data_IF_855286628073
#
_entry.id   IF_855286628073
#
_cell.length_a   1.000
_cell.length_b   1.000
_cell.length_c   1.000
_cell.angle_alpha   90.00
_cell.angle_beta   90.00
_cell.angle_gamma   90.00
#
_symmetry.space_group_name_H-M   'P 1'
#
loop_
_entity.id
_entity.type
_entity.pdbx_description
1 polymer ?
#
# COMPACT_ATOMS: atom_id res chain seq x y z
N UNK A 1 -1.44 47.92 -31.16
CA UNK A 1 -0.63 47.73 -32.49
C UNK A 1 -0.24 46.04 -32.46
N UNK A 2 -1.44 45.43 -34.02
CA UNK A 2 -0.86 43.98 -34.00
C UNK A 2 0.47 44.04 -35.16
N UNK A 3 1.38 44.03 -34.98
CA UNK A 3 2.37 43.99 -35.89
C UNK A 3 2.09 42.42 -36.59
N UNK A 4 1.96 42.95 -38.37
CA UNK A 4 1.67 41.77 -39.32
C UNK A 4 2.68 40.94 -39.84
N UNK A 5 3.27 40.04 -39.44
CA UNK A 5 4.09 39.40 -40.02
C UNK A 5 4.22 39.21 -41.17
N UNK A 6 5.27 39.31 -41.70
CA UNK A 6 5.48 39.74 -43.08
C UNK A 6 4.92 38.13 -43.49
N UNK A 7 4.71 38.39 -45.11
CA UNK A 7 4.61 36.91 -45.84
C UNK A 7 5.41 35.73 -45.79
N UNK A 8 6.80 36.48 -46.05
CA UNK A 8 8.11 34.97 -46.40
C UNK A 8 8.00 34.30 -44.66
N UNK A 9 7.68 35.05 -44.01
CA UNK A 9 8.18 34.59 -42.39
C UNK A 9 6.68 33.40 -42.05
N UNK A 10 5.65 33.78 -42.64
CA UNK A 10 4.17 33.23 -42.66
C UNK A 10 4.56 31.63 -43.17
N UNK A 11 5.40 32.02 -44.72
CA UNK A 11 5.51 30.69 -45.26
C UNK A 11 6.77 29.88 -44.81
N UNK A 12 6.95 30.34 -44.23
CA UNK A 12 8.62 29.85 -43.57
C UNK A 12 7.88 28.83 -42.51
N UNK A 13 7.35 29.66 -41.11
CA UNK A 13 5.93 28.85 -40.37
C UNK A 13 5.43 27.62 -40.79
N UNK A 14 4.59 28.03 -42.18
CA UNK A 14 3.11 27.22 -42.89
C UNK A 14 4.06 25.69 -43.14
N UNK A 15 5.56 25.85 -43.64
CA UNK A 15 6.92 24.88 -44.34
C UNK A 15 6.89 23.95 -43.23
N UNK A 16 7.78 24.70 -42.33
CA UNK A 16 8.41 24.42 -41.00
C UNK A 16 7.19 23.07 -40.01
N UNK A 17 6.22 23.71 -40.27
CA UNK A 17 4.84 23.15 -39.42
C UNK A 17 4.46 21.45 -40.07
N UNK A 18 3.92 22.14 -41.48
CA UNK A 18 3.89 21.37 -42.43
C UNK A 18 4.87 19.76 -42.53
N UNK A 19 5.95 20.45 -42.64
CA UNK A 19 6.99 19.24 -42.93
C UNK A 19 7.30 18.58 -41.24
N UNK A 20 7.18 19.29 -40.12
CA UNK A 20 6.97 18.41 -38.55
C UNK A 20 6.03 17.82 -38.72
N UNK A 21 4.68 18.01 -39.38
CA UNK A 21 3.40 17.24 -39.37
C UNK A 21 3.44 15.76 -40.33
N UNK A 22 3.89 16.05 -41.15
CA UNK A 22 4.10 15.21 -42.29
C UNK A 22 5.48 14.06 -41.28
N UNK A 23 6.83 14.44 -41.32
CA UNK A 23 7.47 13.82 -40.48
C UNK A 23 7.15 13.19 -39.23
N UNK A 24 6.69 13.63 -38.30
CA UNK A 24 5.22 13.08 -37.42
C UNK A 24 4.50 11.95 -37.68
N UNK A 25 3.92 12.51 -38.78
CA UNK A 25 2.90 11.10 -39.45
C UNK A 25 3.45 9.98 -40.18
N UNK A 26 4.77 10.61 -40.83
CA UNK A 26 5.68 9.56 -41.36
C UNK A 26 6.07 8.38 -40.55
N UNK A 27 6.69 8.85 -38.99
CA UNK A 27 6.87 8.50 -37.99
C UNK A 27 6.17 6.82 -37.49
N UNK A 28 4.79 7.78 -36.90
CA UNK A 28 3.65 6.97 -36.45
C UNK A 28 3.30 6.15 -37.34
N UNK A 29 3.33 5.93 -38.94
CA UNK A 29 3.56 4.38 -39.76
C UNK A 29 4.24 3.95 -39.28
N UNK A 30 5.27 3.77 -38.31
CA UNK A 30 6.43 2.38 -38.08
C UNK A 30 5.30 1.25 -37.05
N UNK A 31 4.41 2.20 -36.45
CA UNK A 31 3.36 1.29 -35.65
C UNK A 31 2.80 0.32 -36.11
N UNK A 32 2.27 0.39 -37.75
CA UNK A 32 1.29 -0.19 -38.50
C UNK A 32 1.71 -2.03 -38.54
N UNK A 33 3.05 -1.78 -39.28
CA UNK A 33 3.09 -3.25 -39.77
C UNK A 33 3.61 -4.34 -39.09
N UNK A 34 3.45 -4.20 -37.48
CA UNK A 34 3.55 -5.03 -36.36
C UNK A 34 1.67 -5.79 -35.82
N UNK A 35 1.03 -5.23 -36.88
CA UNK A 35 -0.58 -5.66 -35.88
C UNK A 35 -0.68 -6.99 -36.78
N UNK A 36 -1.34 -7.76 -36.17
CA UNK A 36 -1.69 -9.12 -36.44
C UNK A 36 -3.40 -9.63 -35.43
N UNK A 37 -4.11 -8.73 -35.98
CA UNK A 37 -5.06 -9.90 -35.46
C UNK A 37 -5.61 -11.26 -35.32
N UNK A 38 -6.30 -11.50 -34.01
CA UNK A 38 -6.43 -13.29 -34.35
C UNK A 38 -7.19 -13.48 -35.50
N UNK A 39 -7.32 -14.86 -36.10
CA UNK A 39 -7.84 -15.08 -37.06
C UNK A 39 -9.32 -15.55 -37.13
N UNK A 40 -9.95 -15.02 -35.94
CA UNK A 40 -11.47 -15.34 -36.07
C UNK A 40 -12.17 -13.69 -35.08
N UNK A 41 -10.76 -12.73 -35.53
CA UNK A 41 -11.73 -10.84 -35.13
C UNK A 41 -12.43 -11.04 -36.42
N UNK A 42 -13.90 -10.55 -35.91
CA UNK A 42 -15.12 -10.06 -36.85
C UNK A 42 -14.68 -8.45 -37.77
N UNK A 43 -14.85 -8.49 -38.61
CA UNK A 43 -14.99 -7.62 -39.44
C UNK A 43 -15.64 -6.49 -39.37
N UNK A 44 -17.13 -6.94 -39.03
CA UNK A 44 -17.77 -5.57 -39.24
C UNK A 44 -18.78 -5.24 -37.98
N UNK A 45 -17.97 -5.95 -36.69
CA UNK A 45 -18.32 -5.11 -35.63
C UNK A 45 -17.68 -4.65 -34.97
N UNK A 46 -16.49 -4.35 -35.40
CA UNK A 46 -15.60 -2.75 -34.81
C UNK A 46 -14.58 -3.61 -34.07
N UNK A 47 -14.26 -4.57 -33.53
CA UNK A 47 -14.14 -5.35 -33.08
C UNK A 47 -12.26 -5.39 -33.40
N UNK A 48 -12.29 -5.52 -34.85
CA UNK A 48 -10.76 -5.43 -35.29
C UNK A 48 -10.55 -3.99 -35.63
N UNK A 49 -11.10 -3.41 -35.68
CA UNK A 49 -10.62 -1.51 -35.60
C UNK A 49 -10.26 -1.48 -34.16
N UNK A 50 -10.74 -1.77 -33.25
CA UNK A 50 -10.52 -1.43 -31.65
C UNK A 50 -9.21 -2.55 -31.35
N UNK A 51 -8.74 -3.51 -32.00
CA UNK A 51 -7.14 -4.19 -31.68
C UNK A 51 -6.70 -3.36 -32.18
N UNK A 52 -6.68 -3.11 -33.45
CA UNK A 52 -5.70 -1.76 -34.54
C UNK A 52 -5.52 -0.81 -33.69
N UNK A 53 -6.81 0.05 -32.64
CA UNK A 53 -6.19 1.31 -32.26
C UNK A 53 -5.72 0.98 -31.16
N UNK A 54 -5.92 0.06 -30.00
CA UNK A 54 -5.45 -0.54 -29.12
C UNK A 54 -3.66 -0.99 -29.58
N UNK A 55 -3.35 -1.78 -30.85
CA UNK A 55 -2.14 -1.90 -31.10
C UNK A 55 -1.33 -0.37 -31.42
N UNK A 56 -2.29 0.18 -32.38
CA UNK A 56 -1.27 1.58 -32.63
C UNK A 56 -1.29 2.31 -31.45
N UNK A 57 -2.24 2.75 -30.27
CA UNK A 57 -1.56 3.53 -29.38
C UNK A 57 -0.70 3.37 -28.39
N UNK A 58 -0.34 1.82 -28.37
CA UNK A 58 0.86 1.05 -27.30
C UNK A 58 2.00 0.89 -28.51
N UNK A 59 2.17 0.85 -29.92
CA UNK A 59 3.26 0.99 -30.00
C UNK A 59 3.57 2.49 -31.22
N UNK A 60 2.67 3.29 -30.85
CA UNK A 60 2.70 4.52 -31.16
C UNK A 60 4.00 5.70 -30.82
N UNK A 61 5.30 6.02 -31.56
CA UNK A 61 6.32 6.12 -30.83
C UNK A 61 6.48 8.00 -30.57
N UNK A 62 5.54 8.58 -31.21
CA UNK A 62 5.34 9.74 -31.16
C UNK A 62 4.66 9.88 -29.52
N UNK A 63 3.80 9.25 -29.45
CA UNK A 63 2.80 9.37 -27.90
C UNK A 63 4.08 9.21 -26.72
N UNK A 64 4.92 8.26 -27.08
CA UNK A 64 6.17 7.60 -25.87
C UNK A 64 7.41 9.51 -26.20
N UNK A 65 7.59 9.60 -26.89
CA UNK A 65 8.07 11.16 -27.17
C UNK A 65 7.25 12.53 -26.26
N UNK A 66 6.02 12.48 -26.88
CA UNK A 66 5.14 13.72 -26.37
C UNK A 66 4.95 13.23 -24.79
N UNK A 67 4.67 11.75 -23.75
CA UNK A 67 4.71 11.76 -22.94
C UNK A 67 6.09 12.20 -22.23
N UNK A 68 6.87 11.53 -22.67
CA UNK A 68 8.59 12.05 -21.61
C UNK A 68 8.76 13.44 -21.85
N UNK A 69 8.57 13.75 -23.25
CA UNK A 69 9.40 15.22 -23.37
C UNK A 69 8.18 16.39 -22.36
N UNK A 70 7.09 15.93 -22.06
CA UNK A 70 5.83 16.80 -21.18
C UNK A 70 6.28 16.62 -19.92
N UNK A 71 6.71 15.02 -19.26
CA UNK A 71 6.71 14.98 -17.73
C UNK A 71 7.71 15.36 -17.37
N UNK A 72 8.60 15.54 -18.59
CA UNK A 72 10.20 16.17 -18.01
C UNK A 72 9.91 17.53 -18.02
N UNK A 73 9.29 18.39 -18.62
CA UNK A 73 8.36 19.75 -18.34
C UNK A 73 8.07 19.65 -17.23
N UNK A 74 7.23 19.39 -16.71
CA UNK A 74 5.82 18.82 -15.27
C UNK A 74 7.06 19.21 -13.94
N UNK A 75 8.07 17.70 -14.46
CA UNK A 75 9.17 17.74 -13.34
C UNK A 75 9.96 18.52 -13.19
N UNK A 76 10.94 19.21 -14.20
CA UNK A 76 11.77 20.14 -14.01
C UNK A 76 11.10 21.58 -14.11
N UNK A 77 10.30 21.82 -13.97
CA UNK A 77 9.74 23.26 -13.84
C UNK A 77 8.51 23.56 -12.91
N UNK A 78 7.67 22.17 -12.63
CA UNK A 78 6.60 22.78 -11.90
C UNK A 78 6.60 22.04 -10.58
N UNK A 79 7.63 20.92 -10.54
CA UNK A 79 7.93 19.35 -9.82
C UNK A 79 6.70 18.76 -9.35
N UNK A 80 6.19 18.54 -10.65
CA UNK A 80 4.65 18.02 -10.72
C UNK A 80 5.35 16.52 -11.52
N UNK A 81 4.28 15.96 -11.10
CA UNK A 81 4.40 14.03 -11.58
C UNK A 81 2.67 13.65 -12.07
N UNK A 82 2.82 12.19 -12.37
CA UNK A 82 1.33 12.39 -12.84
C UNK A 82 0.72 11.92 -10.82
N UNK A 83 -1.10 12.19 -11.61
CA UNK A 83 -1.80 12.16 -10.12
C UNK A 83 -1.31 10.90 -9.97
N UNK A 84 -1.57 10.59 -8.49
CA UNK A 84 -0.81 9.49 -7.46
C UNK A 84 0.28 9.87 -7.00
N UNK A 85 1.44 10.47 -7.10
CA UNK A 85 2.62 11.39 -6.64
C UNK A 85 2.72 12.64 -5.81
N UNK A 86 3.25 12.77 -5.27
CA UNK A 86 3.66 14.48 -4.55
C UNK A 86 5.40 14.31 -4.76
N UNK A 87 6.34 15.26 -5.12
CA UNK A 87 7.28 15.67 -5.43
C UNK A 87 8.10 15.88 -4.38
N UNK A 88 8.80 16.11 -3.28
CA UNK A 88 9.11 16.22 -2.37
C UNK A 88 10.52 16.85 -2.72
N UNK A 89 11.37 17.33 -1.56
CA UNK A 89 13.02 17.29 -1.48
C UNK A 89 13.81 16.19 -1.66
N UNK A 90 14.93 16.68 -2.40
CA UNK A 90 15.70 15.55 -2.24
C UNK A 90 15.55 14.00 -2.68
N UNK A 91 14.81 14.07 -4.05
CA UNK A 91 14.31 12.89 -4.04
C UNK A 91 13.42 11.92 -3.96
N UNK A 92 12.73 12.98 -2.41
CA UNK A 92 11.89 12.03 -1.64
C UNK A 92 10.53 12.44 -2.70
N UNK A 93 9.62 10.70 -2.80
CA UNK A 93 8.35 10.93 -3.19
C UNK A 93 7.59 10.62 -2.22
N UNK A 94 6.15 10.91 -2.44
CA UNK A 94 5.18 10.59 -1.27
C UNK A 94 3.94 10.00 -2.25
N UNK A 95 3.13 9.16 -2.13
CA UNK A 95 1.63 8.72 -2.49
C UNK A 95 1.11 10.32 -2.24
N UNK A 96 0.07 10.84 -3.00
CA UNK A 96 -1.27 12.10 -2.90
C UNK A 96 -2.06 11.43 -2.05
N UNK A 97 -2.51 10.08 -1.62
CA UNK A 97 -3.24 10.18 -0.91
C UNK A 97 -2.89 10.48 0.33
N UNK A 98 -1.66 10.64 1.21
CA UNK A 98 -1.72 11.22 2.06
C UNK A 98 -1.74 12.58 2.32
N UNK A 99 -1.80 13.57 1.22
CA UNK A 99 -2.63 14.72 1.08
C UNK A 99 -3.65 14.92 1.16
N UNK A 100 -4.74 13.82 0.71
CA UNK A 100 -5.97 14.19 0.10
C UNK A 100 -6.88 14.37 1.29
N UNK A 101 -7.81 15.46 1.28
CA UNK A 101 -8.61 15.75 2.05
C UNK A 101 -9.77 14.21 2.47
N UNK A 102 -10.62 14.02 3.57
CA UNK A 102 -11.44 13.06 3.27
C UNK A 102 -12.59 13.98 2.83
N UNK A 103 -13.44 12.39 1.87
CA UNK A 103 -14.30 13.16 0.71
C UNK A 103 -15.56 13.68 1.77
N UNK A 104 -15.76 13.21 2.71
CA UNK A 104 -15.96 13.95 3.84
C UNK A 104 -16.22 13.63 4.95
N UNK A 105 -16.71 14.14 6.24
CA UNK A 105 -16.41 13.90 7.66
C UNK A 105 -17.45 13.15 8.12
N UNK A 106 -18.12 12.33 7.16
CA UNK A 106 -19.12 10.76 7.48
C UNK A 106 -18.08 10.07 6.59
N UNK A 107 -17.25 9.62 6.17
CA UNK A 107 -16.30 8.82 5.67
C UNK A 107 -15.45 8.50 6.96
N UNK A 108 -14.84 9.07 7.39
CA UNK A 108 -14.08 8.58 8.43
C UNK A 108 -14.86 8.29 9.80
N UNK A 109 -16.00 8.36 10.00
CA UNK A 109 -16.94 7.82 11.01
C UNK A 109 -17.57 6.45 10.31
N UNK A 110 -17.69 6.17 9.28
CA UNK A 110 -18.19 5.08 8.34
C UNK A 110 -17.29 4.12 8.30
N UNK A 111 -15.74 4.37 8.65
CA UNK A 111 -14.48 3.69 8.46
C UNK A 111 -14.12 3.42 10.04
N UNK A 112 -14.33 3.51 11.12
CA UNK A 112 -14.40 3.72 11.95
C UNK A 112 -15.57 2.79 12.54
N UNK A 113 -16.60 3.20 12.11
CA UNK A 113 -17.65 1.78 12.44
C UNK A 113 -17.30 1.00 12.01
N UNK A 114 -17.02 0.48 10.73
CA UNK A 114 -16.36 -1.08 10.15
C UNK A 114 -15.20 -1.52 11.10
N UNK A 115 -14.75 -0.50 11.27
CA UNK A 115 -13.03 -1.18 12.54
C UNK A 115 -13.81 -1.60 13.93
N UNK A 116 -14.78 -1.21 14.37
CA UNK A 116 -15.75 -1.31 14.92
C UNK A 116 -16.62 -2.62 15.30
N UNK A 117 -17.17 -2.47 14.11
CA UNK A 117 -17.83 -4.23 13.48
C UNK A 117 -17.07 -5.51 13.67
N UNK A 118 -15.74 -5.15 12.95
CA UNK A 118 -14.84 -6.15 12.87
C UNK A 118 -14.31 -6.43 14.00
N UNK A 119 -13.99 -5.59 15.01
CA UNK A 119 -13.54 -6.17 16.63
C UNK A 119 -14.76 -6.87 17.31
N UNK A 120 -16.09 -6.34 16.74
CA UNK A 120 -17.14 -6.91 17.75
C UNK A 120 -17.05 -8.59 16.98
N UNK A 121 -16.78 -8.73 15.81
CA UNK A 121 -17.66 -10.11 15.12
C UNK A 121 -16.10 -10.51 15.39
N UNK A 122 -14.87 -10.27 15.87
CA UNK A 122 -13.92 -11.36 16.23
C UNK A 122 -14.20 -11.67 17.44
N UNK A 123 -14.74 -10.86 18.57
CA UNK A 123 -14.49 -10.98 19.56
C UNK A 123 -15.54 -11.83 19.93
N UNK A 124 -16.68 -12.31 19.31
CA UNK A 124 -17.47 -13.06 19.05
C UNK A 124 -17.54 -14.34 18.91
N UNK A 125 -16.14 -14.37 18.50
CA UNK A 125 -15.56 -15.79 18.24
C UNK A 125 -14.20 -15.90 19.11
N UNK A 126 -14.25 -15.21 19.87
CA UNK A 126 -12.72 -15.53 21.09
C UNK A 126 -11.69 -14.71 19.97
N UNK A 127 -11.77 -14.04 19.22
CA UNK A 127 -10.44 -13.55 18.51
C UNK A 127 -10.29 -12.33 18.76
N UNK A 128 -8.73 -12.10 19.41
CA UNK A 128 -8.13 -10.33 20.11
C UNK A 128 -7.67 -10.28 18.94
N UNK A 129 -7.84 -9.12 18.95
CA UNK A 129 -7.66 -7.80 17.43
C UNK A 129 -6.35 -6.95 18.18
N UNK A 130 -4.94 -6.82 17.51
CA UNK A 130 -4.54 -6.18 17.62
C UNK A 130 -4.44 -4.95 16.47
N UNK A 131 -4.74 -3.93 16.12
CA UNK A 131 -4.67 -3.16 15.53
C UNK A 131 -3.28 -2.51 15.20
N UNK A 132 -2.45 -2.48 14.26
CA UNK A 132 -1.13 -1.60 13.88
C UNK A 132 -1.48 -0.74 12.84
N UNK A 133 -1.62 0.34 13.37
CA UNK A 133 -1.87 1.39 12.20
C UNK A 133 -0.83 2.32 11.87
N UNK A 134 -0.30 1.52 10.76
CA UNK A 134 0.96 2.38 10.00
C UNK A 134 1.11 3.73 9.65
N UNK A 135 1.84 4.66 10.04
CA UNK A 135 1.76 6.49 10.46
C UNK A 135 2.05 6.69 8.90
N UNK A 136 1.70 7.72 8.19
CA UNK A 136 1.70 8.46 6.94
C UNK A 136 3.61 8.55 6.83
N UNK A 137 4.03 8.26 6.20
CA UNK A 137 5.44 8.67 5.39
C UNK A 137 5.75 10.31 5.57
N UNK A 138 4.59 10.75 5.40
CA UNK A 138 4.84 12.25 5.15
C UNK A 138 4.77 12.82 6.85
N UNK A 139 4.49 12.12 8.00
CA UNK A 139 4.21 12.48 9.05
C UNK A 139 5.88 11.98 9.59
N UNK A 140 6.75 11.09 9.23
CA UNK A 140 7.87 10.90 9.69
C UNK A 140 8.81 11.66 9.29
N UNK A 141 8.70 12.10 7.31
CA UNK A 141 9.48 12.65 7.04
C UNK A 141 9.08 14.15 6.30
N UNK A 142 8.63 15.33 7.30
CA UNK A 142 8.18 16.19 7.17
C UNK A 142 9.57 17.09 6.68
N UNK A 143 10.05 16.82 6.99
CA UNK A 143 11.48 17.69 6.39
C UNK A 143 12.22 17.63 4.82
N UNK A 144 11.28 16.48 4.47
CA UNK A 144 10.98 16.20 3.16
C UNK A 144 10.20 16.67 1.90
N UNK A 145 8.91 16.90 2.73
CA UNK A 145 7.79 17.57 2.01
C UNK A 145 8.78 18.76 1.28
N UNK A 146 7.53 19.21 0.19
CA UNK A 146 8.31 20.11 -0.88
C UNK A 146 6.88 21.24 -0.63
N UNK A 147 6.32 21.80 -1.56
CA UNK A 147 5.21 22.66 -1.29
C UNK A 147 4.09 22.04 -0.93
N UNK A 148 3.78 20.95 -1.18
CA UNK A 148 2.38 20.40 -0.73
C UNK A 148 2.37 20.33 1.04
N UNK A 149 1.46 20.52 1.88
CA UNK A 149 1.40 20.16 2.96
C UNK A 149 0.21 19.03 3.17
N UNK A 150 0.01 18.02 4.18
CA UNK A 150 -0.94 16.92 4.11
C UNK A 150 -2.04 18.33 4.81
N UNK A 151 -3.01 17.89 4.27
CA UNK A 151 -4.40 18.60 4.79
C UNK A 151 -4.65 18.77 6.40
N UNK A 152 -4.95 19.61 7.19
CA UNK A 152 -4.86 19.71 8.36
C UNK A 152 -5.62 18.74 9.12
N UNK A 153 -6.91 18.15 8.11
CA UNK A 153 -7.28 16.88 9.19
C UNK A 153 -6.10 15.71 9.40
N UNK A 154 -5.04 15.69 8.55
CA UNK A 154 -4.12 14.98 8.93
C UNK A 154 -3.10 14.89 9.86
N UNK A 155 -3.20 16.30 10.87
CA UNK A 155 -2.16 17.38 11.63
C UNK A 155 -2.51 16.31 13.40
N UNK A 156 -3.60 15.69 13.71
CA UNK A 156 -4.15 15.19 14.83
C UNK A 156 -4.62 13.69 14.54
N UNK A 157 -4.79 13.18 13.10
CA UNK A 157 -5.48 12.10 12.72
C UNK A 157 -4.88 10.65 13.75
N UNK A 158 -3.88 10.82 13.08
CA UNK A 158 -3.22 9.55 13.67
C UNK A 158 -3.21 9.36 15.52
N UNK A 159 -3.22 9.99 16.35
CA UNK A 159 -2.86 9.96 17.33
C UNK A 159 -5.03 10.28 18.07
N UNK A 160 -5.55 11.06 17.33
CA UNK A 160 -7.18 10.71 17.53
C UNK A 160 -7.67 9.58 17.00
N UNK A 161 -7.31 8.65 16.31
CA UNK A 161 -7.58 7.49 15.82
C UNK A 161 -7.00 6.51 16.90
N UNK A 162 -5.75 6.59 17.22
CA UNK A 162 -5.07 5.90 18.34
C UNK A 162 -6.14 5.77 19.69
N UNK A 163 -6.60 7.27 20.04
CA UNK A 163 -6.82 7.37 21.74
C UNK A 163 -8.46 6.89 21.57
N UNK A 164 -9.19 6.92 19.91
CA UNK A 164 -10.12 6.47 19.79
C UNK A 164 -10.37 4.30 20.10
N UNK A 165 -9.12 4.18 19.29
CA UNK A 165 -8.77 2.86 19.42
C UNK A 165 -9.20 2.42 20.90
N UNK A 166 -8.06 2.92 21.82
CA UNK A 166 -7.73 2.50 23.11
C UNK A 166 -8.87 2.84 23.92
N UNK A 167 -10.07 3.63 23.42
CA UNK A 167 -11.39 3.88 24.56
C UNK A 167 -12.46 3.22 24.44
N UNK A 168 -11.48 2.21 22.88
CA UNK A 168 -12.72 1.02 22.42
C UNK A 168 -12.46 0.02 22.60
N UNK A 169 -11.23 -0.34 23.32
CA UNK A 169 -10.45 -1.22 24.04
C UNK A 169 -10.27 -2.10 23.02
N UNK A 170 -9.23 -1.59 21.86
CA UNK A 170 -8.35 -2.24 20.79
C UNK A 170 -7.56 -1.71 20.73
N UNK A 171 -6.54 -2.93 21.15
CA UNK A 171 -5.38 -2.84 21.31
C UNK A 171 -4.42 -2.67 20.35
N UNK A 172 -3.67 -0.85 20.31
CA UNK A 172 -3.38 -0.64 19.05
C UNK A 172 -1.81 0.92 19.33
N UNK A 173 -0.70 0.10 19.68
CA UNK A 173 0.37 0.72 20.06
C UNK A 173 0.71 1.90 19.33
N UNK A 174 1.76 2.74 19.95
CA UNK A 174 2.27 3.84 19.37
C UNK A 174 3.26 3.58 18.67
N UNK A 175 3.14 3.50 16.87
CA UNK A 175 3.87 2.47 16.11
C UNK A 175 4.62 4.34 15.79
N UNK A 176 4.25 5.04 15.79
CA UNK A 176 5.15 6.63 15.34
C UNK A 176 6.45 6.80 16.16
N UNK A 177 6.34 6.73 17.46
CA UNK A 177 7.35 7.17 18.37
C UNK A 177 8.06 6.01 17.91
N UNK A 178 7.99 4.80 17.73
CA UNK A 178 9.27 3.80 17.51
C UNK A 178 9.58 3.94 16.21
N UNK A 179 9.04 4.26 15.35
CA UNK A 179 9.53 4.82 14.25
C UNK A 179 10.53 6.14 13.87
N UNK A 180 10.22 6.71 14.72
CA UNK A 180 10.96 8.19 14.73
C UNK A 180 12.30 8.22 15.31
N UNK A 181 12.15 6.67 16.33
CA UNK A 181 13.88 6.89 17.15
C UNK A 181 14.41 5.53 16.23
N UNK A 182 14.00 4.95 15.93
CA UNK A 182 14.65 4.06 14.54
C UNK A 182 15.07 4.60 13.23
N UNK A 183 14.70 6.15 12.90
CA UNK A 183 15.49 6.47 12.03
C UNK A 183 16.83 7.04 12.26
N UNK A 184 17.33 7.28 13.38
CA UNK A 184 18.78 7.53 13.69
C UNK A 184 19.53 6.58 13.44
N UNK A 185 18.78 5.14 12.66
CA UNK A 185 19.53 3.77 12.34
C UNK A 185 19.68 3.80 10.98
N UNK A 186 19.02 4.39 10.52
CA UNK A 186 18.53 4.78 8.73
C UNK A 186 16.89 4.72 8.86
N UNK A 187 16.78 4.74 6.96
CA UNK A 187 15.22 4.77 6.82
C UNK A 187 14.54 3.74 6.52
N UNK A 188 13.11 4.52 7.68
CA UNK A 188 12.39 3.59 8.15
C UNK A 188 10.96 3.38 7.13
N UNK A 189 10.95 4.54 6.16
CA UNK A 189 10.27 4.29 4.92
C UNK A 189 11.65 4.29 3.53
N UNK A 190 11.03 3.85 2.29
CA UNK A 190 11.92 3.75 1.19
C UNK A 190 11.70 5.10 0.35
N UNK A 191 12.28 6.09 -0.33
CA UNK A 191 12.42 7.04 -0.63
C UNK A 191 11.54 7.75 -1.77
N UNK A 192 11.93 6.28 -2.70
CA UNK A 192 10.89 6.33 -4.03
C UNK A 192 9.59 5.70 -4.12
N UNK A 193 9.72 5.11 -2.66
CA UNK A 193 8.14 4.22 -3.11
C UNK A 193 7.51 4.47 -1.51
N UNK A 194 6.18 3.93 -1.75
CA UNK A 194 5.05 3.77 -0.82
C UNK A 194 4.98 3.39 0.47
N UNK A 195 5.91 2.00 0.24
CA UNK A 195 5.81 1.26 1.30
C UNK A 195 7.40 1.33 2.34
N UNK A 196 7.19 1.53 3.69
CA UNK A 196 8.52 1.19 4.58
C UNK A 196 9.55 -0.04 3.86
N UNK A 197 10.69 0.46 4.77
CA UNK A 197 12.03 -0.38 4.74
C UNK A 197 11.60 -1.80 5.48
N UNK A 198 12.51 -2.40 5.10
CA UNK A 198 12.96 -4.08 6.21
C UNK A 198 13.31 -3.17 7.27
N UNK A 199 14.21 -2.33 7.65
CA UNK A 199 14.03 -1.36 9.03
C UNK A 199 12.34 -1.40 9.74
N UNK A 200 11.81 -0.16 8.82
CA UNK A 200 11.02 -0.22 9.24
C UNK A 200 9.73 -1.10 10.03
N UNK A 201 9.80 -2.26 8.47
CA UNK A 201 9.22 -3.12 8.89
C UNK A 201 9.21 -3.90 10.24
N UNK A 202 10.37 -4.45 10.34
CA UNK A 202 11.50 -4.98 11.50
C UNK A 202 11.11 -4.19 13.16
N UNK A 203 11.02 -2.74 12.71
CA UNK A 203 10.95 -1.86 14.20
C UNK A 203 9.24 -1.86 14.20
N UNK A 204 8.23 -1.89 13.73
CA UNK A 204 7.02 -2.26 13.74
C UNK A 204 6.67 -3.43 14.56
N UNK A 205 7.30 -4.74 14.27
CA UNK A 205 7.10 -5.85 14.00
C UNK A 205 7.58 -6.06 15.75
N UNK A 206 8.73 -5.87 15.72
CA UNK A 206 9.05 -5.78 17.35
C UNK A 206 8.02 -4.74 18.53
N UNK A 207 8.28 -3.71 18.18
CA UNK A 207 6.91 -2.63 18.91
C UNK A 207 5.63 -3.16 19.00
N UNK A 208 5.00 -4.23 18.28
CA UNK A 208 3.68 -5.02 18.01
C UNK A 208 4.19 -6.26 19.33
N UNK A 209 5.17 -6.90 18.84
CA UNK A 209 5.84 -7.86 19.77
C UNK A 209 5.79 -7.76 21.11
N UNK A 210 6.57 -6.57 21.80
CA UNK A 210 6.64 -6.07 22.92
C UNK A 210 5.18 -6.05 23.36
N UNK A 211 3.91 -5.42 22.58
CA UNK A 211 2.47 -5.07 23.16
C UNK A 211 1.73 -6.55 23.20
N UNK A 212 2.03 -7.38 22.37
CA UNK A 212 1.21 -8.47 22.55
C UNK A 212 1.41 -9.27 23.70
N UNK A 213 3.16 -9.31 23.94
CA UNK A 213 3.24 -9.67 25.04
C UNK A 213 3.23 -9.22 26.52
N UNK A 214 3.35 -7.66 26.90
CA UNK A 214 2.81 -7.30 28.12
C UNK A 214 1.53 -7.29 28.29
N UNK A 215 0.61 -7.16 27.44
CA UNK A 215 -0.61 -7.76 27.17
C UNK A 215 -1.55 -8.73 27.44
N UNK A 216 -0.41 -9.94 27.05
CA UNK A 216 -1.12 -11.27 27.38
C UNK A 216 -1.61 -11.69 26.30
N UNK A 217 -1.95 -11.25 24.88
CA UNK A 217 -3.07 -11.76 24.10
C UNK A 217 -2.73 -12.93 23.49
N UNK A 218 -1.55 -13.40 23.03
CA UNK A 218 -1.13 -14.75 22.39
C UNK A 218 -0.11 -15.93 24.11
N UNK A 219 -1.10 -16.87 23.67
CA UNK A 219 -0.45 -18.14 24.19
C UNK A 219 -0.41 -19.18 23.63
N UNK A 220 0.92 -18.92 23.56
CA UNK A 220 1.31 -20.28 22.13
C UNK A 220 2.86 -20.68 22.75
N UNK A 221 2.90 -21.81 22.37
CA UNK A 221 4.22 -22.66 22.64
C UNK A 221 4.99 -21.74 21.96
N UNK A 222 6.40 -21.38 22.19
CA UNK A 222 7.50 -20.79 21.61
C UNK A 222 8.14 -21.48 20.49
N UNK A 223 8.10 -21.00 18.89
CA UNK A 223 8.60 -21.70 17.60
C UNK A 223 9.65 -20.21 17.66
N UNK A 224 10.91 -20.44 17.60
CA UNK A 224 12.23 -19.75 17.02
C UNK A 224 12.20 -19.44 15.80
N UNK A 225 12.60 -18.01 15.84
CA UNK A 225 12.45 -17.62 13.91
C UNK A 225 13.81 -17.26 14.08
N UNK A 226 14.63 -17.20 12.97
CA UNK A 226 15.74 -16.47 12.60
C UNK A 226 15.95 -15.51 11.40
N UNK A 227 15.91 -14.25 11.61
CA UNK A 227 16.27 -13.83 10.09
C UNK A 227 17.21 -13.90 9.68
N UNK A 228 17.66 -13.90 8.40
CA UNK A 228 18.95 -13.93 7.90
C UNK A 228 19.46 -12.58 6.83
N UNK A 229 20.00 -11.90 7.25
CA UNK A 229 20.10 -10.62 5.91
C UNK A 229 21.12 -11.02 4.78
N UNK A 230 20.63 -10.78 3.58
CA UNK A 230 20.93 -11.08 2.35
C UNK A 230 21.53 -10.60 1.68
N UNK A 231 21.64 -10.58 0.17
CA UNK A 231 22.06 -9.20 -0.41
C UNK A 231 21.40 -7.86 -0.78
N UNK A 232 22.13 -7.49 -1.23
CA UNK A 232 21.83 -5.84 -1.77
C UNK A 232 21.61 -6.22 -2.78
N UNK A 233 20.00 -5.64 -3.28
CA UNK A 233 19.63 -5.65 -4.13
C UNK A 233 19.05 -3.66 -4.75
N UNK A 234 18.88 -3.63 -5.68
CA UNK A 234 18.62 -2.24 -5.95
C UNK A 234 17.01 -2.46 -6.59
N UNK A 235 16.30 -1.77 -5.54
CA UNK A 235 14.67 -1.22 -5.59
C UNK A 235 14.71 -0.18 -6.48
N UNK A 236 13.68 -0.18 -7.30
CA UNK A 236 13.06 0.84 -8.40
C UNK A 236 11.51 0.64 -7.09
N UNK A 237 11.25 1.90 -6.58
CA UNK A 237 10.08 2.21 -6.44
C UNK A 237 8.60 2.77 -6.95
N UNK A 238 7.45 1.85 -6.44
CA UNK A 238 6.14 2.12 -6.95
C UNK A 238 6.09 3.23 -7.15
N UNK A 239 6.54 4.65 -6.63
CA UNK A 239 6.03 6.08 -6.91
C UNK A 239 6.61 6.25 -8.34
N UNK A 240 7.67 6.05 -8.76
CA UNK A 240 8.87 6.66 -9.92
C UNK A 240 7.24 6.07 -11.10
N UNK A 241 6.85 5.16 -11.27
CA UNK A 241 5.63 4.80 -11.80
C UNK A 241 4.98 6.30 -12.75
N UNK A 242 4.91 6.98 -11.63
CA UNK A 242 4.31 8.38 -11.64
C UNK A 242 4.96 9.54 -12.50
N UNK A 243 6.41 9.14 -12.60
CA UNK A 243 6.99 10.22 -13.71
C UNK A 243 7.57 9.31 -14.72
N UNK A 244 6.40 9.48 -15.75
CA UNK A 244 7.13 9.14 -17.21
C UNK A 244 7.80 9.49 -17.90
N UNK A 245 9.74 9.48 -17.33
CA UNK A 245 10.69 10.00 -17.48
C UNK A 245 11.23 9.09 -18.74
N UNK A 246 11.28 7.51 -18.48
CA UNK A 246 11.95 6.48 -18.96
C UNK A 246 11.60 6.28 -20.19
N UNK A 247 12.30 5.98 -21.45
CA UNK A 247 13.62 5.69 -21.01
C UNK A 247 14.37 7.27 -21.77
N UNK A 248 13.62 8.48 -21.93
CA UNK A 248 14.77 9.48 -22.87
C UNK A 248 15.13 10.69 -21.46
N UNK A 249 14.65 10.20 -20.80
CA UNK A 249 15.21 11.33 -19.36
C UNK A 249 15.37 10.52 -17.81
N UNK A 250 15.68 9.58 -17.95
CA UNK A 250 15.40 8.46 -17.04
C UNK A 250 17.09 9.20 -16.11
N UNK A 251 17.71 9.76 -16.54
CA UNK A 251 18.88 10.95 -16.09
C UNK A 251 18.07 11.85 -14.70
N UNK A 252 17.17 12.01 -15.02
CA UNK A 252 15.77 13.22 -13.56
C UNK A 252 15.46 12.25 -13.01
N UNK A 253 14.82 10.89 -13.22
CA UNK A 253 14.71 10.38 -12.20
C UNK A 253 15.48 9.93 -10.78
N UNK A 254 14.64 10.05 -9.60
CA UNK A 254 15.66 9.42 -8.40
C UNK A 254 16.45 8.73 -8.59
N UNK A 255 17.61 8.35 -7.76
CA UNK A 255 18.49 7.09 -8.09
C UNK A 255 17.55 5.94 -7.49
N UNK A 256 18.17 4.76 -8.08
CA UNK A 256 17.15 3.63 -7.29
C UNK A 256 17.58 3.34 -5.89
N UNK A 257 17.08 2.82 -4.85
CA UNK A 257 17.11 2.40 -3.72
C UNK A 257 18.45 1.14 -3.38
N UNK A 258 19.00 1.12 -2.63
CA UNK A 258 19.83 -0.31 -2.21
C UNK A 258 18.79 -0.74 -1.05
N UNK A 259 18.28 -1.84 -1.73
CA UNK A 259 17.17 -2.84 -0.46
C UNK A 259 17.82 -4.31 0.28
N UNK A 260 18.11 -4.22 1.21
CA UNK A 260 19.29 -5.19 1.89
C UNK A 260 18.22 -6.55 2.41
N UNK A 261 18.23 -7.47 1.55
CA UNK A 261 16.97 -8.55 1.78
C UNK A 261 17.15 -9.18 2.47
N UNK A 262 16.09 -9.61 3.41
CA UNK A 262 15.63 -10.09 4.72
C UNK A 262 15.28 -11.16 4.53
N UNK A 263 15.24 -12.51 4.89
CA UNK A 263 14.75 -13.92 4.80
C UNK A 263 14.53 -14.01 6.37
N UNK A 264 13.20 -14.48 7.01
CA UNK A 264 13.20 -15.49 8.35
C UNK A 264 12.15 -16.84 8.00
N UNK A 265 13.32 -17.94 8.43
CA UNK A 265 13.13 -19.14 9.24
C UNK A 265 12.67 -19.82 9.50
N UNK A 266 11.89 -20.99 10.58
CA UNK A 266 11.95 -21.31 11.72
C UNK A 266 13.74 -21.84 11.72
N UNK A 267 14.03 -21.59 13.55
CA UNK A 267 15.61 -21.91 13.72
C UNK A 267 15.49 -23.30 13.67
N UNK A 268 16.82 -24.10 13.12
CA UNK A 268 16.88 -25.77 13.74
C UNK A 268 16.27 -26.18 15.01
N UNK A 269 15.88 -26.86 14.90
CA UNK A 269 15.40 -27.63 16.07
C UNK A 269 17.31 -27.78 17.11
N UNK A 270 17.32 -27.51 18.48
CA UNK A 270 18.50 -27.70 19.18
C UNK A 270 18.96 -29.44 19.17
N UNK A 271 19.62 -30.18 19.06
CA UNK A 271 20.32 -31.14 19.47
C UNK A 271 19.60 -31.91 20.85
N UNK A 272 19.01 -32.53 21.09
CA UNK A 272 18.59 -32.73 22.47
C UNK A 272 17.55 -32.00 23.75
N UNK A 273 17.06 -30.57 22.94
CA UNK A 273 16.05 -30.03 23.22
C UNK A 273 14.40 -31.05 23.30
N UNK A 274 13.50 -31.22 24.17
CA UNK A 274 12.71 -32.39 23.81
C UNK A 274 11.74 -30.89 23.18
N UNK A 275 11.49 -31.10 22.24
CA UNK A 275 10.30 -30.84 21.00
C UNK A 275 9.27 -31.05 21.37
N UNK A 276 8.56 -30.47 22.44
CA UNK A 276 7.23 -30.31 22.85
C UNK A 276 6.05 -30.49 21.16
N UNK A 277 6.34 -31.44 20.06
CA UNK A 277 5.53 -31.63 18.86
C UNK A 277 5.89 -31.25 17.47
N UNK A 278 6.86 -31.90 17.32
CA UNK A 278 7.61 -32.16 16.14
C UNK A 278 8.47 -33.28 15.60
N UNK A 279 7.44 -34.64 16.31
CA UNK A 279 8.23 -35.79 16.09
C UNK A 279 6.83 -37.11 16.30
N UNK A 280 6.37 -37.29 15.42
CA UNK A 280 5.28 -38.19 15.26
C UNK A 280 4.04 -38.21 14.55
N UNK A 281 3.88 -37.11 13.85
CA UNK A 281 2.44 -36.86 13.23
C UNK A 281 2.86 -36.95 11.54
N UNK A 282 3.50 -37.97 11.03
CA UNK A 282 2.97 -37.76 9.70
C UNK A 282 1.43 -38.09 9.04
N UNK A 283 0.88 -38.03 9.79
CA UNK A 283 -0.71 -38.11 9.56
C UNK A 283 -0.98 -36.78 10.90
N UNK A 284 -0.88 -36.56 11.60
CA UNK A 284 -0.89 -35.43 12.51
C UNK A 284 -2.12 -34.24 11.87
N UNK A 285 -3.10 -34.11 12.91
CA UNK A 285 -3.13 -32.68 12.28
C UNK A 285 -2.59 -31.49 12.71
N UNK A 286 -2.20 -31.13 11.48
CA UNK A 286 -1.30 -29.70 11.46
C UNK A 286 -1.93 -28.73 12.23
N UNK A 287 -2.20 -28.37 13.34
CA UNK A 287 -3.14 -27.43 14.22
C UNK A 287 -2.68 -25.82 13.53
N UNK A 288 -3.76 -25.21 12.67
CA UNK A 288 -2.95 -24.01 12.06
C UNK A 288 -3.00 -23.07 13.00
N UNK A 289 -1.98 -21.81 12.61
CA UNK A 289 -0.88 -21.24 13.52
C UNK A 289 -2.29 -20.50 13.80
N UNK A 290 -2.27 -20.02 15.80
CA UNK A 290 -2.61 -19.47 16.68
C UNK A 290 -3.28 -17.92 16.32
N UNK A 291 -1.90 -17.36 15.04
CA UNK A 291 -1.99 -16.06 14.95
C UNK A 291 -2.11 -15.88 13.68
N UNK A 292 -2.82 -14.72 13.03
CA UNK A 292 -3.18 -14.56 11.97
C UNK A 292 -2.88 -13.06 11.40
N UNK A 293 -2.45 -12.41 10.63
CA UNK A 293 -2.10 -10.93 9.80
C UNK A 293 -2.82 -10.99 8.73
N UNK A 294 -3.45 -9.53 9.32
CA UNK A 294 -4.14 -9.03 7.78
C UNK A 294 -3.93 -7.91 7.29
N UNK A 295 -4.22 -7.38 6.16
CA UNK A 295 -3.17 -5.89 6.00
C UNK A 295 -3.68 -6.30 4.66
N UNK A 296 -2.81 -4.96 4.21
CA UNK A 296 -2.57 -4.22 2.67
C UNK A 296 -0.62 -5.01 2.07
N UNK A 297 -0.54 -4.12 0.95
CA UNK A 297 1.22 -4.46 0.21
C UNK A 297 2.36 -4.57 1.30
N UNK A 298 2.20 -3.54 2.05
CA UNK A 298 2.60 -3.49 3.87
C UNK A 298 2.93 -5.00 4.51
N UNK A 299 1.83 -5.78 4.25
CA UNK A 299 2.61 -6.99 5.33
C UNK A 299 2.34 -8.26 4.13
N UNK A 300 1.62 -7.56 2.87
CA UNK A 300 1.52 -9.16 1.86
C UNK A 300 2.83 -9.10 1.12
N UNK A 301 3.43 -8.24 0.94
CA UNK A 301 5.07 -8.13 0.12
C UNK A 301 6.02 -9.06 0.68
N UNK A 302 6.66 -9.56 0.66
CA UNK A 302 8.21 -10.03 1.07
C UNK A 302 9.41 -9.24 1.09
N UNK A 303 9.44 -7.93 0.27
CA UNK A 303 10.70 -7.91 0.71
C UNK A 303 10.64 -6.97 1.67
N UNK A 304 9.70 -6.83 2.52
CA UNK A 304 9.74 -5.76 3.56
C UNK A 304 10.32 -6.71 4.93
N UNK A 305 9.66 -8.17 4.57
CA UNK A 305 9.98 -9.52 5.69
C UNK A 305 8.92 -9.04 7.01
N UNK A 306 8.60 -8.35 6.64
CA UNK A 306 7.34 -8.23 7.88
C UNK A 306 5.94 -9.34 8.50
N UNK A 307 6.10 -10.32 7.88
CA UNK A 307 5.71 -11.42 8.17
C UNK A 307 7.06 -12.30 8.65
N UNK A 308 8.05 -12.32 8.50
CA UNK A 308 9.13 -13.20 9.00
C UNK A 308 9.28 -11.78 10.34
N UNK A 309 9.63 -11.00 10.13
CA UNK A 309 9.68 -10.13 11.32
C UNK A 309 9.02 -10.37 12.50
N UNK A 310 7.76 -10.36 12.18
CA UNK A 310 6.96 -10.46 13.41
C UNK A 310 6.52 -12.12 13.88
N UNK A 311 6.58 -12.88 13.13
CA UNK A 311 6.88 -14.32 13.55
C UNK A 311 8.54 -14.06 14.52
N UNK A 312 9.39 -13.73 14.21
CA UNK A 312 10.46 -13.54 14.92
C UNK A 312 10.30 -12.92 16.34
N UNK A 313 9.40 -11.86 16.18
CA UNK A 313 9.58 -10.78 17.29
C UNK A 313 8.35 -11.73 18.45
N UNK A 314 7.03 -12.30 17.97
CA UNK A 314 6.28 -13.27 19.07
C UNK A 314 6.97 -14.41 19.10
N UNK A 315 7.73 -15.05 18.45
CA UNK A 315 8.39 -16.51 18.67
C UNK A 315 7.18 -17.29 18.32
N UNK A 316 6.43 -17.23 17.63
CA UNK A 316 4.79 -17.85 17.17
C UNK A 316 5.53 -18.26 15.12
N UNK A 317 4.46 -18.95 14.85
CA UNK A 317 4.05 -18.91 13.33
C UNK A 317 2.73 -18.30 13.19
N UNK A 318 2.33 -17.55 11.81
CA UNK A 318 1.31 -16.84 11.93
C UNK A 318 0.97 -17.45 10.66
N UNK A 319 -0.56 -17.31 10.07
CA UNK A 319 -0.96 -17.11 8.98
C UNK A 319 -0.86 -15.34 8.33
N UNK A 320 -0.95 -15.38 6.83
CA UNK A 320 -0.79 -13.87 6.12
C UNK A 320 -1.83 -13.69 5.80
N UNK A 321 -2.77 -13.03 5.49
CA UNK A 321 -3.97 -12.84 4.95
C UNK A 321 -4.28 -11.29 4.35
N UNK A 322 -3.03 -10.66 4.39
CA UNK A 322 -3.00 -9.53 3.46
C UNK A 322 -2.77 -9.42 1.53
N UNK A 323 -3.16 -8.53 1.66
CA UNK A 323 -2.98 -8.57 0.18
C UNK A 323 -3.06 -7.09 -0.52
N UNK A 324 -2.18 -7.38 -1.68
CA UNK A 324 -1.70 -6.02 -2.33
C UNK A 324 -2.70 -5.69 -3.24
N UNK A 325 -2.66 -4.15 -3.11
CA UNK A 325 -3.53 -3.37 -4.07
C UNK A 325 -5.42 -3.40 -3.79
N UNK A 326 -5.67 -4.12 -2.13
CA UNK A 326 -6.87 -4.14 -1.84
C UNK A 326 -7.14 -3.23 -0.31
N UNK A 327 -6.22 -2.37 -0.06
CA UNK A 327 -6.32 -1.49 0.69
C UNK A 327 -6.62 -2.40 2.28
N UNK A 328 -6.94 -2.03 3.47
CA UNK A 328 -6.84 -2.92 4.51
C UNK A 328 -8.24 -3.28 4.76
N UNK A 329 -9.50 -2.97 4.06
CA UNK A 329 -10.74 -3.52 5.05
C UNK A 329 -11.14 -4.52 3.94
N UNK A 330 -10.70 -4.67 2.37
CA UNK A 330 -11.40 -5.94 1.61
C UNK A 330 -10.89 -7.44 1.95
N UNK A 331 -9.00 -7.43 2.28
CA UNK A 331 -9.25 -8.78 3.25
C UNK A 331 -9.39 -9.21 4.50
N UNK A 332 -9.77 -8.08 5.42
CA UNK A 332 -10.27 -8.23 6.55
C UNK A 332 -11.76 -8.57 6.13
N UNK A 333 -13.01 -8.06 5.66
CA UNK A 333 -14.07 -8.23 5.16
C UNK A 333 -14.14 -10.06 4.63
N UNK A 334 -13.34 -10.15 4.12
CA UNK A 334 -12.54 -11.84 3.09
C UNK A 334 -12.49 -12.55 4.17
N UNK A 335 -11.75 -12.05 4.74
CA UNK A 335 -11.32 -13.37 6.19
C UNK A 335 -12.72 -13.42 6.93
N UNK A 336 -13.93 -12.66 7.46
CA UNK A 336 -14.26 -12.72 7.82
C UNK A 336 -15.56 -13.97 7.41
N UNK A 337 -15.60 -13.87 6.29
CA UNK A 337 -16.49 -14.71 5.62
C UNK A 337 -15.76 -15.74 5.14
N UNK A 338 -14.54 -16.01 5.01
CA UNK A 338 -14.07 -17.60 5.03
C UNK A 338 -14.50 -18.48 5.78
N UNK A 339 -14.50 -19.52 5.36
CA UNK A 339 -15.15 -21.04 5.86
C UNK A 339 -14.10 -21.74 7.33
N UNK A 340 -13.12 -21.57 6.49
CA UNK A 340 -11.72 -22.32 7.50
C UNK A 340 -11.63 -21.25 8.80
N UNK A 341 -11.70 -19.96 8.68
CA UNK A 341 -11.44 -18.67 9.47
C UNK A 341 -12.89 -19.18 10.57
N UNK A 342 -14.14 -19.46 10.06
CA UNK A 342 -15.04 -19.54 10.65
C UNK A 342 -14.99 -20.79 11.30
N UNK A 343 -14.72 -21.75 11.63
CA UNK A 343 -14.59 -23.77 12.02
C UNK A 343 -13.39 -23.34 12.64
N UNK A 344 -12.16 -22.75 12.31
CA UNK A 344 -10.65 -22.76 13.30
C UNK A 344 -10.28 -21.10 13.36
N UNK A 345 -10.49 -20.47 14.29
CA UNK A 345 -10.34 -19.07 14.55
C UNK A 345 -9.19 -18.96 15.03
N UNK A 346 -8.16 -18.38 14.83
CA UNK A 346 -6.75 -17.72 15.45
C UNK A 346 -7.38 -17.31 17.38
N UNK A 347 -6.38 -17.18 18.01
CA UNK A 347 -6.56 -16.49 19.13
C UNK A 347 -6.28 -15.18 19.08
N UNK A 348 -5.59 -14.51 17.88
CA UNK A 348 -4.80 -13.58 17.74
C UNK A 348 -4.84 -13.26 16.44
N UNK A 349 -5.49 -11.94 16.03
CA UNK A 349 -4.99 -11.04 14.66
C UNK A 349 -4.42 -10.10 15.12
N UNK A 350 -3.67 -9.53 14.32
CA UNK A 350 -3.18 -8.35 14.18
C UNK A 350 -3.49 -8.24 12.63
N UNK A 351 -3.90 -6.52 12.83
CA UNK A 351 -4.59 -6.07 11.39
C UNK A 351 -3.24 -4.69 10.98
N UNK A 352 -2.87 -5.04 9.51
CA UNK A 352 -2.34 -4.16 9.59
C UNK A 352 -3.07 -3.31 8.80
N UNK A 353 -2.83 -1.17 8.89
CA UNK A 353 -3.61 -0.33 8.46
C UNK A 353 -3.15 0.89 8.42
N UNK A 354 -2.92 1.09 7.17
CA UNK A 354 -1.67 2.46 7.01
C UNK A 354 -2.42 3.77 7.31
N UNK A 355 -2.19 4.63 7.93
CA UNK A 355 -3.19 5.95 8.33
C UNK A 355 -3.65 6.28 7.43
N UNK A 356 -3.08 6.86 5.59
CA UNK A 356 -3.61 6.87 5.05
C UNK A 356 -4.98 6.49 4.44
N UNK A 357 -5.52 5.18 4.74
CA UNK A 357 -6.56 4.66 4.55
C UNK A 357 -7.58 4.93 5.48
N UNK A 358 -7.49 5.31 6.41
CA UNK A 358 -8.37 5.98 7.33
C UNK A 358 -9.44 7.01 7.12
N UNK A 359 -9.18 8.26 6.52
CA UNK A 359 -10.46 8.90 6.14
C UNK A 359 -10.72 8.84 4.42
N UNK A 360 -10.15 7.81 3.77
CA UNK A 360 -10.53 7.09 2.17
C UNK A 360 -11.72 5.88 2.17
N UNK A 361 -12.63 6.29 0.89
CA UNK A 361 -13.35 5.73 0.76
C UNK A 361 -13.05 4.17 0.54
N UNK A 362 -13.31 3.02 1.01
CA UNK A 362 -13.00 2.40 -0.08
C UNK A 362 -13.89 1.23 -0.61
N UNK A 363 -14.04 0.92 -2.19
CA UNK A 363 -15.01 -0.03 -2.56
C UNK A 363 -15.09 -1.65 -2.09
N UNK A 364 -16.37 -1.99 -1.66
CA UNK A 364 -16.76 -2.88 -0.79
C UNK A 364 -17.84 -3.31 -1.75
N UNK A 365 -18.03 -2.70 -2.89
CA UNK A 365 -19.48 -3.29 -3.68
C UNK A 365 -19.31 -4.20 -4.10
N UNK A 366 -18.02 -5.77 -4.13
CA UNK A 366 -18.25 -6.98 -4.15
C UNK A 366 -18.60 -7.76 -2.46
N UNK A 367 -18.69 -7.12 -1.71
CA UNK A 367 -19.63 -7.63 -0.61
C UNK A 367 -21.04 -7.41 -0.42
N UNK A 368 -22.06 -8.35 0.10
CA UNK A 368 -23.51 -7.91 0.32
C UNK A 368 -23.75 -6.56 0.85
N UNK A 369 -24.25 -5.62 0.74
CA UNK A 369 -24.49 -4.40 0.91
C UNK A 369 -25.40 -4.59 2.38
N UNK A 370 -25.96 -5.24 2.54
CA UNK A 370 -27.27 -5.59 3.65
C UNK A 370 -26.09 -5.74 5.03
N UNK A 371 -25.18 -7.08 4.74
CA UNK A 371 -24.36 -7.91 5.83
C UNK A 371 -23.16 -6.34 6.20
N UNK A 372 -22.60 -5.29 5.23
CA UNK A 372 -22.05 -4.30 5.63
C UNK A 372 -22.28 -3.27 6.28
N UNK A 373 -23.83 -3.12 6.25
CA UNK A 373 -23.83 -2.11 7.15
C UNK A 373 -24.62 -2.37 8.10
N UNK A 374 -24.91 -4.01 8.35
CA UNK A 374 -24.70 -4.78 9.76
C UNK A 374 -23.84 -4.97 10.84
N UNK A 375 -22.52 -5.01 9.76
CA UNK A 375 -21.14 -4.48 10.22
C UNK A 375 -21.06 -2.74 10.78
N UNK A 376 -21.39 -2.04 10.22
CA UNK A 376 -21.13 -1.13 10.67
C UNK A 376 -22.17 -0.71 11.86
N UNK A 377 -23.41 -1.20 11.69
CA UNK A 377 -24.45 -0.83 12.81
C UNK A 377 -24.02 -1.10 14.10
N UNK A 378 -23.54 -2.31 14.13
CA UNK A 378 -22.68 -3.03 14.81
C UNK A 378 -22.08 -2.16 15.81
N UNK A 379 -20.99 -1.72 15.26
CA UNK A 379 -19.93 -0.88 15.38
C UNK A 379 -20.14 0.35 15.67
N UNK A 380 -21.30 1.40 15.60
CA UNK A 380 -21.89 2.30 16.37
C UNK A 380 -22.79 2.22 17.47
N UNK A 381 -23.17 1.07 18.02
CA UNK A 381 -24.19 0.82 18.97
C UNK A 381 -23.61 1.60 20.43
N UNK A 382 -22.44 1.37 20.83
CA UNK A 382 -21.85 1.44 22.09
C UNK A 382 -21.64 3.14 22.26
N UNK A 383 -20.93 4.06 21.40
CA UNK A 383 -21.16 5.48 21.52
C UNK A 383 -22.54 6.17 21.48
N UNK A 384 -23.28 5.73 21.20
CA UNK A 384 -24.88 6.13 21.39
C UNK A 384 -25.18 5.67 23.20
N UNK A 385 -25.03 4.31 23.37
CA UNK A 385 -24.99 4.29 24.89
C UNK A 385 -24.01 4.61 25.71
N UNK A 386 -22.99 5.03 25.08
CA UNK A 386 -22.04 5.87 26.83
C UNK A 386 -22.17 7.04 26.33
N UNK A 387 -22.86 7.97 25.49
CA UNK A 387 -23.03 9.47 25.46
C UNK A 387 -24.22 9.25 26.25
N UNK A 388 -25.19 8.31 25.77
CA UNK A 388 -26.38 8.40 26.97
C UNK A 388 -26.13 8.59 28.56
N UNK A 389 -25.57 7.84 28.72
CA UNK A 389 -25.16 7.53 30.44
C UNK A 389 -24.08 8.52 30.84
N UNK A 390 -23.96 9.34 29.97
CA UNK A 390 -23.11 11.28 30.40
C UNK A 390 -24.09 12.27 30.26
N UNK A 391 -25.34 12.17 29.69
CA UNK A 391 -26.26 13.05 29.99
C UNK A 391 -27.38 12.74 31.20
#
# INVERSE_FOLDING_TARGET
>A
MTQSISRPLQYAYITAFGGLLLGLAGWSLKSVPGFSAAADTPLLNGKLAHAFEAHYDKEFPIKRLGTNLWAALDYTLFHEGRPGVVIGKDGWLFTDEEFKPAPSGQQLEDNWALVRGVQRELNRRGVKLVLAVIPAKARLYPEHIGREQPAALHDSLYQDFLARARAAGIDSPDLLGSLRQAKDNGAVFLRTDTHWSPLGAETVAQRLGAEIRETHLLDVPAQNFVTRVGEERTHKGDLLSFLPLDPLFDELLPRPEQLQQRTTEAAPALPGGQQSGAGDDLFGDSQQPRLALVGTSYSANPRWNFEGALKQALSADLINYAKEGKGPLEPMLELLQDEGFRKDPPQLLVWEFPERYLPMASDLSQFDADWVAQLKASGGRDERLAASRND
#
